data_IF_033945836203
#
_entry.id   IF_033945836203
#
_cell.length_a   1.000
_cell.length_b   1.000
_cell.length_c   1.000
_cell.angle_alpha   90.00
_cell.angle_beta   90.00
_cell.angle_gamma   90.00
#
_symmetry.space_group_name_H-M   'P 1'
#
loop_
_entity.id
_entity.type
_entity.pdbx_description
1 polymer ?
#
# COMPACT_ATOMS: atom_id res chain seq x y z
N UNK A 1 -51.43 53.85 22.11
CA UNK A 1 -50.92 54.50 20.95
C UNK A 1 -49.38 53.82 20.46
N UNK A 2 -49.80 52.39 19.93
CA UNK A 2 -49.06 52.51 18.22
C UNK A 2 -47.50 53.34 18.29
N UNK A 3 -46.85 52.38 18.06
CA UNK A 3 -45.49 51.77 17.53
C UNK A 3 -44.55 50.22 17.76
N UNK A 4 -44.79 49.63 16.98
CA UNK A 4 -44.32 48.51 16.71
C UNK A 4 -43.18 48.44 14.98
N UNK A 5 -42.10 47.58 14.86
CA UNK A 5 -41.40 46.68 15.43
C UNK A 5 -40.34 46.71 15.02
N UNK A 6 -38.81 46.45 15.86
CA UNK A 6 -37.33 46.37 15.17
C UNK A 6 -37.16 45.02 15.05
N UNK A 7 -36.98 44.36 13.57
CA UNK A 7 -36.88 43.20 12.89
C UNK A 7 -35.70 42.53 13.26
N UNK A 8 -35.35 41.08 13.24
CA UNK A 8 -34.63 40.75 13.37
C UNK A 8 -34.85 39.63 12.13
N UNK A 9 -33.54 39.54 11.29
CA UNK A 9 -34.04 38.59 10.28
C UNK A 9 -33.53 36.85 10.65
N UNK A 10 -34.71 36.44 10.57
CA UNK A 10 -33.77 34.83 10.25
C UNK A 10 -34.00 34.07 8.93
N UNK A 11 -32.79 33.57 8.46
CA UNK A 11 -32.92 32.55 7.87
C UNK A 11 -31.86 31.21 7.74
N UNK A 12 -32.10 30.17 8.32
CA UNK A 12 -31.85 29.19 7.18
C UNK A 12 -30.27 28.53 7.48
N UNK A 13 -29.72 27.09 7.74
CA UNK A 13 -30.27 26.41 7.61
C UNK A 13 -29.50 25.30 6.63
N UNK A 14 -29.53 24.36 7.57
CA UNK A 14 -28.88 22.98 7.18
C UNK A 14 -28.12 22.82 6.45
N UNK A 15 -26.64 21.66 6.21
CA UNK A 15 -26.10 21.21 5.59
C UNK A 15 -26.23 20.81 4.24
N UNK A 16 -25.41 20.59 3.33
CA UNK A 16 -25.53 20.23 1.77
C UNK A 16 -23.69 19.88 1.43
N UNK A 17 -23.13 18.53 0.79
CA UNK A 17 -22.17 18.16 0.23
C UNK A 17 -21.50 19.14 -0.92
N UNK A 18 -19.81 19.16 -0.71
CA UNK A 18 -19.10 19.03 -1.92
C UNK A 18 -19.66 19.70 -3.33
N UNK A 19 -18.44 19.70 -4.65
CA UNK A 19 -17.10 19.21 -4.56
C UNK A 19 -16.52 20.34 -4.78
N UNK A 20 -14.80 20.01 -5.09
CA UNK A 20 -13.81 20.47 -5.78
C UNK A 20 -13.05 21.36 -5.47
N UNK A 21 -12.01 21.16 -4.31
CA UNK A 21 -10.81 21.89 -4.38
C UNK A 21 -9.65 20.41 -4.46
N UNK A 22 -9.26 20.96 -6.06
CA UNK A 22 -8.19 19.98 -6.61
C UNK A 22 -7.01 20.82 -5.43
N UNK A 23 -6.52 19.68 -4.39
CA UNK A 23 -5.74 19.82 -3.62
C UNK A 23 -4.29 19.25 -4.67
N UNK A 24 -3.41 20.12 -5.30
CA UNK A 24 -2.85 20.30 -5.54
C UNK A 24 -1.08 19.33 -4.40
N UNK A 25 -1.28 18.06 -4.20
CA UNK A 25 -0.37 17.11 -3.80
C UNK A 25 0.99 17.91 -4.36
N UNK A 26 1.36 18.82 -3.11
CA UNK A 26 2.90 19.01 -3.33
C UNK A 26 3.76 17.86 -2.98
N UNK A 27 4.05 17.08 -4.47
CA UNK A 27 5.45 15.89 -5.13
C UNK A 27 6.02 16.65 -4.01
N UNK A 28 6.41 15.76 -2.79
CA UNK A 28 7.55 15.12 -1.88
C UNK A 28 7.74 14.15 -3.08
N UNK A 29 9.02 14.21 -4.05
CA UNK A 29 9.58 13.39 -4.53
C UNK A 29 10.31 12.78 -2.85
N UNK A 30 9.93 11.54 -2.57
CA UNK A 30 10.54 11.06 -2.44
C UNK A 30 11.21 10.18 -3.57
N UNK A 31 12.58 10.14 -2.92
CA UNK A 31 13.58 9.88 -4.53
C UNK A 31 13.11 7.87 -4.31
N UNK A 32 11.95 7.98 -5.19
CA UNK A 32 12.06 6.36 -6.16
C UNK A 32 12.78 5.72 -5.99
N UNK A 33 13.93 6.51 -6.91
CA UNK A 33 15.16 6.00 -7.62
C UNK A 33 16.27 4.94 -6.39
N UNK A 34 15.83 4.84 -5.37
CA UNK A 34 16.72 4.36 -4.13
C UNK A 34 16.69 2.47 -4.05
N UNK A 35 15.01 2.27 -4.38
CA UNK A 35 15.13 0.75 -3.97
C UNK A 35 13.59 0.40 -5.09
N UNK A 36 13.87 -0.68 -5.77
CA UNK A 36 12.91 -1.39 -6.38
C UNK A 36 12.00 -2.56 -6.43
N UNK A 37 12.10 -3.31 -5.02
CA UNK A 37 11.38 -4.47 -5.16
C UNK A 37 9.87 -4.05 -6.42
N UNK A 38 9.82 -5.52 -7.08
CA UNK A 38 8.54 -5.75 -7.33
C UNK A 38 7.92 -7.10 -6.92
N UNK A 39 6.36 -7.43 -7.18
CA UNK A 39 5.63 -8.82 -6.67
C UNK A 39 4.82 -8.79 -7.83
N UNK A 40 4.84 -10.04 -8.19
CA UNK A 40 3.84 -10.45 -9.09
C UNK A 40 2.58 -11.16 -8.45
N UNK A 41 1.27 -10.47 -8.76
CA UNK A 41 0.25 -11.53 -8.24
C UNK A 41 -0.56 -11.47 -9.38
N UNK A 42 -1.39 -12.64 -9.37
CA UNK A 42 -2.75 -12.89 -10.58
C UNK A 42 -2.17 -12.09 -12.09
N UNK A 43 -1.15 -12.12 -12.20
CA UNK A 43 -0.16 -11.84 -13.75
C UNK A 43 0.44 -10.26 -13.34
N UNK A 44 -0.15 -9.75 -12.50
CA UNK A 44 -0.46 -8.00 -12.44
C UNK A 44 1.26 -7.63 -11.59
N UNK A 45 2.25 -7.01 -12.12
CA UNK A 45 3.17 -6.08 -11.53
C UNK A 45 2.86 -5.31 -10.93
N UNK A 46 3.02 -5.70 -9.22
CA UNK A 46 3.16 -4.70 -8.41
C UNK A 46 4.05 -4.16 -8.22
N UNK A 47 4.61 -2.58 -7.76
CA UNK A 47 5.43 -1.49 -7.50
C UNK A 47 4.93 -0.72 -6.23
N UNK A 48 6.33 -0.07 -6.15
CA UNK A 48 5.80 1.03 -5.00
C UNK A 48 4.85 1.89 -5.80
N UNK A 49 4.10 2.61 -4.70
CA UNK A 49 2.56 3.63 -5.43
C UNK A 49 1.60 2.74 -5.62
N UNK A 50 1.76 1.57 -5.83
CA UNK A 50 0.21 0.94 -6.74
C UNK A 50 -0.47 0.06 -5.32
N UNK A 51 -1.83 0.16 -5.42
CA UNK A 51 -2.40 -0.57 -4.70
C UNK A 51 -2.19 -1.89 -4.33
N UNK A 52 -1.90 -2.34 -3.13
CA UNK A 52 -1.95 -4.18 -2.67
C UNK A 52 -2.71 -4.49 -2.14
N UNK A 53 -3.45 -5.49 -2.32
CA UNK A 53 -4.24 -6.09 -1.37
C UNK A 53 -3.29 -7.07 -0.33
N UNK A 54 -4.25 -7.12 1.08
CA UNK A 54 -2.99 -7.72 2.01
C UNK A 54 -4.10 -8.36 2.79
N UNK A 55 -3.79 -9.35 3.54
CA UNK A 55 -4.43 -9.87 4.77
C UNK A 55 -3.87 -9.77 5.96
N UNK A 56 -5.14 -8.91 7.08
CA UNK A 56 -5.26 -8.84 8.20
C UNK A 56 -5.85 -9.43 8.58
N UNK A 57 -5.97 -10.34 9.85
CA UNK A 57 -6.67 -10.89 10.86
C UNK A 57 -7.99 -11.48 10.19
N UNK A 58 -7.82 -12.45 9.41
CA UNK A 58 -8.14 -13.00 8.28
C UNK A 58 -9.43 -12.07 7.27
N UNK A 59 -9.09 -10.53 7.31
CA UNK A 59 -9.89 -9.43 6.72
C UNK A 59 -8.83 -9.29 5.10
N UNK A 60 -9.41 -9.00 4.02
CA UNK A 60 -8.93 -8.15 3.01
C UNK A 60 -8.44 -7.38 2.92
N UNK A 61 -7.22 -6.51 3.26
CA UNK A 61 -7.41 -4.86 3.12
C UNK A 61 -7.18 -4.56 1.57
N UNK A 62 -8.08 -4.17 1.25
CA UNK A 62 -8.40 -3.72 -0.42
C UNK A 62 -7.66 -2.47 -0.83
N UNK A 63 -6.97 -1.65 -0.10
CA UNK A 63 -7.01 -0.11 -0.78
C UNK A 63 -5.73 0.26 0.26
N UNK A 64 -4.71 -0.41 0.09
CA UNK A 64 -2.93 -0.33 0.80
C UNK A 64 -2.25 0.10 -0.22
N UNK A 65 -2.22 1.28 0.13
CA UNK A 65 -1.13 1.57 -1.24
C UNK A 65 0.48 1.22 -0.82
N UNK A 66 1.20 0.61 -1.21
CA UNK A 66 2.54 0.23 -1.39
C UNK A 66 3.74 1.87 -0.98
N UNK A 67 3.98 2.09 0.21
CA UNK A 67 4.90 3.24 0.17
C UNK A 67 6.29 3.21 0.52
N UNK A 68 6.56 1.84 0.25
CA UNK A 68 8.13 1.73 0.64
C UNK A 68 8.39 0.37 1.87
N UNK A 69 9.42 0.42 2.41
CA UNK A 69 9.52 -0.65 3.29
C UNK A 69 10.06 -0.30 4.52
N UNK A 70 10.08 -1.37 5.40
CA UNK A 70 10.20 -1.36 6.64
C UNK A 70 11.35 -2.23 6.90
N UNK A 71 12.45 -1.99 7.67
CA UNK A 71 13.74 -2.97 8.02
C UNK A 71 13.14 -4.17 9.51
N UNK A 72 12.95 -5.31 9.21
CA UNK A 72 12.57 -6.26 10.02
C UNK A 72 13.28 -6.10 11.70
N UNK A 73 14.73 -5.21 11.43
CA UNK A 73 14.97 -5.04 12.60
C UNK A 73 14.17 -3.56 13.40
N UNK A 74 13.37 -3.01 12.36
CA UNK A 74 12.46 -1.57 13.17
C UNK A 74 11.21 -2.52 13.45
N UNK A 75 10.70 -3.39 13.14
CA UNK A 75 9.11 -3.76 13.47
C UNK A 75 8.91 -3.65 14.79
N UNK A 76 10.02 -3.52 15.96
CA UNK A 76 9.69 -3.48 17.07
C UNK A 76 9.12 -1.96 17.27
N UNK A 77 9.66 -0.59 16.34
CA UNK A 77 9.58 0.44 16.62
C UNK A 77 8.19 0.65 16.29
N UNK A 78 7.77 -0.25 14.51
CA UNK A 78 6.23 -0.08 14.41
C UNK A 78 5.39 -0.26 15.38
N UNK A 79 5.43 -1.74 15.58
CA UNK A 79 4.43 -1.91 16.46
C UNK A 79 4.09 -1.38 17.38
N UNK A 80 5.14 -0.53 18.14
CA UNK A 80 5.06 0.80 18.95
C UNK A 80 4.63 2.38 18.84
N UNK A 81 4.63 2.40 17.40
CA UNK A 81 3.18 2.95 17.02
C UNK A 81 2.11 2.71 16.47
N UNK A 82 2.13 1.65 16.94
CA UNK A 82 0.37 0.70 16.66
C UNK A 82 0.57 0.56 15.25
N UNK A 83 1.67 0.15 14.58
CA UNK A 83 1.49 -0.21 12.75
C UNK A 83 1.54 -1.42 13.57
N UNK A 84 0.78 -2.49 12.08
CA UNK A 84 0.27 -4.05 12.25
C UNK A 84 0.79 -4.50 11.11
N UNK A 85 0.95 -5.79 11.37
CA UNK A 85 1.85 -6.76 10.60
C UNK A 85 0.26 -7.02 9.35
N UNK A 86 0.75 -7.35 8.29
CA UNK A 86 0.06 -8.19 7.13
C UNK A 86 0.62 -8.83 6.54
N UNK A 87 -0.47 -9.82 5.95
CA UNK A 87 0.37 -10.73 4.47
C UNK A 87 -0.23 -10.38 3.29
N UNK A 88 1.53 -10.51 2.56
CA UNK A 88 1.01 -10.00 1.41
C UNK A 88 1.22 -11.17 0.40
N UNK A 89 0.40 -11.44 -0.13
CA UNK A 89 0.46 -12.68 -1.13
C UNK A 89 0.50 -12.34 -2.46
N UNK A 90 1.84 -13.43 -2.78
CA UNK A 90 2.01 -12.81 -4.38
C UNK A 90 2.87 -14.45 -4.71
N UNK A 91 3.27 -14.25 -6.10
CA UNK A 91 3.67 -15.60 -6.67
C UNK A 91 5.53 -15.53 -6.86
N UNK A 92 5.53 -14.09 -6.96
CA UNK A 92 7.06 -13.98 -7.49
C UNK A 92 7.53 -12.60 -6.72
N UNK A 93 8.46 -12.28 -6.53
CA UNK A 93 9.47 -10.80 -6.60
C UNK A 93 10.03 -10.68 -6.99
N UNK A 94 10.79 -9.67 -7.59
CA UNK A 94 11.96 -8.95 -7.96
C UNK A 94 12.65 -8.27 -7.23
N UNK A 95 14.19 -8.35 -7.10
CA UNK A 95 15.04 -7.26 -6.55
C UNK A 95 15.60 -6.41 -7.88
N UNK A 96 15.76 -4.94 -7.99
CA UNK A 96 16.91 -4.41 -8.66
C UNK A 96 18.04 -4.89 -7.97
N UNK A 97 19.25 -4.91 -9.14
CA UNK A 97 20.57 -4.78 -8.77
C UNK A 97 21.00 -3.72 -8.51
N UNK A 98 21.63 -3.11 -7.63
CA UNK A 98 22.59 -2.01 -7.14
C UNK A 98 23.52 -1.15 -8.49
N UNK A 99 24.01 -2.27 -8.86
CA UNK A 99 25.00 -2.36 -9.79
C UNK A 99 24.33 -2.18 -11.16
N UNK A 100 23.49 -3.07 -11.82
CA UNK A 100 23.12 -2.43 -13.89
C UNK A 100 21.88 -2.37 -13.47
N UNK A 101 20.91 -2.12 -12.42
CA UNK A 101 19.69 -1.23 -12.47
C UNK A 101 18.48 -2.77 -12.81
N UNK A 102 18.85 -3.75 -13.24
CA UNK A 102 17.96 -4.51 -13.75
C UNK A 102 17.14 -5.47 -12.67
N UNK A 103 15.84 -5.78 -13.34
CA UNK A 103 15.07 -6.55 -12.14
C UNK A 103 15.69 -8.20 -12.08
N UNK A 104 15.85 -8.73 -11.02
CA UNK A 104 15.87 -10.17 -10.85
C UNK A 104 14.79 -10.51 -10.30
N UNK A 105 14.14 -11.72 -10.69
CA UNK A 105 13.52 -12.19 -10.45
C UNK A 105 13.74 -13.44 -9.66
N UNK A 106 12.85 -13.90 -8.56
CA UNK A 106 12.74 -14.94 -7.64
C UNK A 106 11.03 -15.67 -7.49
N UNK A 107 10.90 -16.94 -7.07
CA UNK A 107 9.58 -17.36 -6.86
C UNK A 107 9.52 -16.86 -5.06
N UNK A 108 8.32 -17.01 -4.99
CA UNK A 108 8.57 -17.20 -3.45
C UNK A 108 7.89 -18.69 -3.03
N UNK A 109 8.73 -19.22 -2.01
CA UNK A 109 8.32 -20.81 -2.27
C UNK A 109 6.92 -20.92 -1.45
N UNK A 110 6.33 -22.17 -1.69
CA UNK A 110 5.45 -22.86 -1.35
C UNK A 110 5.45 -22.17 0.26
N UNK A 111 4.16 -21.88 0.87
CA UNK A 111 3.64 -21.82 2.13
C UNK A 111 4.50 -20.40 3.01
N UNK A 112 4.99 -19.62 1.60
CA UNK A 112 5.66 -18.72 2.58
C UNK A 112 4.96 -17.30 1.53
N UNK A 113 4.82 -16.15 1.92
CA UNK A 113 4.21 -14.84 1.60
C UNK A 113 5.42 -13.64 1.88
N UNK A 114 5.04 -12.80 1.20
CA UNK A 114 5.75 -11.73 1.34
C UNK A 114 5.12 -10.90 2.77
N UNK A 115 5.65 -10.25 3.74
CA UNK A 115 5.45 -9.80 4.92
C UNK A 115 5.25 -8.18 4.86
N UNK A 116 4.12 -8.22 5.08
CA UNK A 116 3.98 -6.47 5.14
C UNK A 116 3.23 -5.96 6.86
N UNK A 117 3.85 -4.33 6.76
CA UNK A 117 3.30 -3.66 8.01
C UNK A 117 2.35 -2.28 7.65
N UNK A 118 1.33 -2.73 8.01
CA UNK A 118 0.44 -1.15 7.77
C UNK A 118 1.49 -0.10 8.99
N UNK A 119 1.44 1.46 8.32
CA UNK A 119 1.53 2.18 8.75
C UNK A 119 0.70 3.01 9.09
N UNK A 120 0.15 3.22 10.55
CA UNK A 120 -1.22 3.77 10.70
C UNK A 120 -1.32 5.35 10.56
N UNK A 121 -0.44 5.98 9.91
CA UNK A 121 -0.44 7.33 9.66
C UNK A 121 -1.58 8.35 9.45
N UNK A 122 -1.89 9.55 10.31
CA UNK A 122 -2.94 10.23 10.89
C UNK A 122 -3.77 10.94 9.74
N UNK A 123 -4.37 9.02 8.75
CA UNK A 123 -5.62 9.45 8.08
C UNK A 123 -5.80 8.69 6.42
N UNK A 124 -4.47 8.06 6.28
CA UNK A 124 -4.82 6.75 5.43
C UNK A 124 -3.42 5.94 5.50
N UNK A 125 -3.88 4.84 5.86
CA UNK A 125 -2.99 3.75 6.16
C UNK A 125 -2.49 3.50 4.85
N UNK A 126 -0.95 2.77 5.16
CA UNK A 126 -0.20 3.04 3.98
C UNK A 126 0.89 1.46 4.49
N UNK A 127 0.94 0.91 3.45
CA UNK A 127 1.77 -0.17 3.27
C UNK A 127 3.00 -0.30 3.01
N UNK A 128 4.17 -0.86 3.95
CA UNK A 128 4.95 -0.89 3.67
C UNK A 128 6.06 -1.97 3.88
N UNK A 129 6.30 -2.52 2.91
CA UNK A 129 6.74 -4.26 2.77
C UNK A 129 8.52 -4.08 3.84
N UNK A 130 7.87 -5.49 4.29
CA UNK A 130 9.21 -5.47 5.36
C UNK A 130 10.43 -6.40 4.88
N UNK A 131 11.35 -6.10 5.09
CA UNK A 131 12.70 -6.59 4.36
C UNK A 131 13.67 -7.04 5.62
N UNK A 132 14.90 -7.83 5.04
CA UNK A 132 15.87 -8.54 5.88
C UNK A 132 16.99 -7.87 5.17
N UNK A 133 18.20 -8.35 5.88
CA UNK A 133 19.42 -8.04 5.05
C UNK A 133 19.82 -9.37 4.37
N UNK A 134 20.38 -9.22 3.23
CA UNK A 134 20.30 -10.40 1.84
C UNK A 134 21.53 -11.60 2.49
N UNK A 135 21.61 -12.61 2.40
CA UNK A 135 22.06 -13.82 2.42
C UNK A 135 23.52 -13.65 1.83
N UNK A 136 24.83 -13.91 2.22
CA UNK A 136 25.67 -13.62 0.26
C UNK A 136 25.31 -14.45 -0.56
N UNK A 137 24.59 -15.54 -0.45
CA UNK A 137 24.17 -15.80 -1.96
C UNK A 137 23.10 -15.18 -2.53
N UNK A 138 22.46 -14.69 -1.86
CA UNK A 138 21.36 -13.72 -2.09
C UNK A 138 21.92 -12.36 -3.12
N UNK A 139 23.22 -11.83 -2.18
CA UNK A 139 23.84 -10.73 -2.33
C UNK A 139 24.69 -11.00 -3.80
N UNK A 140 24.99 -12.13 -4.02
CA UNK A 140 25.39 -12.45 -4.93
C UNK A 140 25.02 -12.72 -5.99
N UNK A 141 23.80 -13.11 -6.20
CA UNK A 141 22.66 -13.25 -6.88
C UNK A 141 21.72 -12.11 -7.67
N UNK A 142 21.23 -11.53 -6.36
CA UNK A 142 20.49 -10.19 -6.73
C UNK A 142 21.37 -8.92 -6.94
N UNK A 143 22.53 -8.91 -6.09
CA UNK A 143 23.44 -7.36 -5.98
C UNK A 143 22.79 -6.96 -5.42
N UNK A 144 21.89 -6.71 -4.45
CA UNK A 144 21.03 -5.63 -3.44
C UNK A 144 21.26 -6.02 -2.02
N UNK A 145 21.21 -5.49 -1.49
CA UNK A 145 21.59 -5.91 0.71
C UNK A 145 20.20 -6.16 0.81
N UNK A 146 19.20 -5.69 0.37
CA UNK A 146 18.03 -6.18 1.23
C UNK A 146 17.18 -7.31 0.36
N UNK A 147 16.46 -8.12 0.82
CA UNK A 147 15.23 -8.89 0.39
C UNK A 147 14.07 -8.96 0.81
N UNK A 148 13.12 -9.06 0.57
CA UNK A 148 11.88 -9.18 1.61
C UNK A 148 11.82 -10.17 2.22
N UNK A 149 10.96 -10.07 3.56
CA UNK A 149 10.62 -11.03 4.62
C UNK A 149 9.61 -12.34 3.93
N UNK A 150 10.46 -13.17 4.03
CA UNK A 150 9.43 -14.30 3.15
C UNK A 150 9.51 -15.25 4.64
N UNK A 151 8.22 -15.22 5.05
CA UNK A 151 7.86 -15.86 6.22
C UNK A 151 6.35 -16.82 6.30
N UNK A 152 6.11 -17.77 6.99
CA UNK A 152 4.61 -18.71 6.92
C UNK A 152 3.70 -17.24 7.45
N UNK A 153 2.18 -17.22 6.53
CA UNK A 153 1.59 -16.63 6.62
C UNK A 153 0.92 -16.65 8.26
N UNK A 154 0.52 -15.25 8.73
CA UNK A 154 -0.26 -14.98 10.01
C UNK A 154 -1.19 -15.42 9.81
N UNK A 155 -1.92 -15.00 8.85
CA UNK A 155 -3.69 -14.91 8.42
C UNK A 155 -3.95 -15.95 7.16
N UNK A 156 -2.88 -15.47 5.76
CA UNK A 156 -3.76 -16.59 4.83
C UNK A 156 -2.58 -16.03 3.73
N UNK A 157 -1.96 -17.03 3.08
CA UNK A 157 -1.05 -17.20 2.13
C UNK A 157 -2.05 -17.01 0.55
N UNK A 158 -3.78 -17.36 0.36
CA UNK A 158 -4.38 -17.07 -0.64
C UNK A 158 -4.35 -15.79 -1.47
N UNK A 159 -3.78 -15.94 -2.56
CA UNK A 159 -4.02 -14.60 -3.35
C UNK A 159 -5.53 -13.75 -3.55
N UNK A 160 -5.49 -13.25 -2.89
CA UNK A 160 -7.05 -12.42 -3.52
C UNK A 160 -8.02 -12.48 -4.57
N UNK A 161 -8.15 -12.51 -5.44
CA UNK A 161 -8.85 -12.06 -6.86
C UNK A 161 -8.35 -11.09 -7.53
N UNK A 162 -8.31 -10.75 -8.30
CA UNK A 162 -8.09 -9.32 -8.87
C UNK A 162 -9.82 -8.77 -9.06
N UNK A 163 -10.23 -7.72 -8.36
CA UNK A 163 -11.26 -6.59 -8.52
C UNK A 163 -11.32 -7.03 -9.92
N UNK A 164 -13.09 -7.14 -10.47
CA UNK A 164 -13.08 -6.69 -12.05
C UNK A 164 -12.92 -5.30 -11.99
N UNK A 165 -12.45 -5.07 -13.61
CA UNK A 165 -12.48 -3.53 -13.73
C UNK A 165 -13.66 -3.35 -13.93
N UNK A 166 -14.10 -1.95 -13.12
CA UNK A 166 -15.12 -1.49 -13.25
C UNK A 166 -15.98 -1.39 -14.39
N UNK A 167 -17.17 -2.11 -14.23
CA UNK A 167 -18.05 -2.72 -15.90
C UNK A 167 -18.10 -1.57 -16.89
N UNK A 168 -17.72 -1.39 -17.96
CA UNK A 168 -17.35 -0.37 -18.83
C UNK A 168 -18.96 -0.15 -19.36
N UNK A 169 -19.78 -1.00 -19.07
CA UNK A 169 -21.18 -1.24 -19.52
C UNK A 169 -21.80 0.51 -18.80
N UNK A 170 -21.60 1.63 -19.48
CA UNK A 170 -22.69 2.66 -19.31
C UNK A 170 -22.42 3.75 -19.83
N UNK A 171 -21.52 3.53 -20.87
CA UNK A 171 -21.21 5.00 -21.72
C UNK A 171 -21.28 4.87 -23.67
N UNK A 172 -22.68 3.72 -23.62
CA UNK A 172 -23.53 4.08 -24.51
C UNK A 172 -25.21 4.36 -24.66
N UNK A 173 -25.38 5.34 -23.74
CA UNK A 173 -26.41 5.87 -24.05
C UNK A 173 -26.34 7.13 -23.75
N UNK A 174 -26.37 7.95 -24.36
CA UNK A 174 -26.78 9.68 -24.98
C UNK A 174 -26.40 9.44 -26.65
#
# INVERSE_FOLDING_TARGET
MKSSPAALPAKGGSAARRPNEWLVFRRARADFSAMCAALEVNTRLLRPGRIVRAWRKDQILAALVWAGFARKESLGWWKKKGGELVDVPAHRFAERSDRDRQLRWDDIPAGLIVRGVVDPNDGKPLLKIVTRASTPEELMRFEHPRMPLLEPPLFSAEIPPDEPAPDTAQAELF
#
